data_IF_354302358098
#
_entry.id   IF_354302358098
#
_cell.length_a   1.000
_cell.length_b   1.000
_cell.length_c   1.000
_cell.angle_alpha   90.00
_cell.angle_beta   90.00
_cell.angle_gamma   90.00
#
_symmetry.space_group_name_H-M   'P 1'
#
loop_
_entity.id
_entity.type
_entity.pdbx_description
1 polymer ?
#
# COMPACT_ATOMS: atom_id res chain seq x y z
N UNK A 1 47.47 -17.83 -30.44
CA UNK A 1 46.61 -18.53 -29.17
C UNK A 1 46.62 -17.13 -28.32
N UNK A 2 45.35 -16.98 -28.50
CA UNK A 2 44.83 -15.68 -26.94
C UNK A 2 44.55 -16.17 -26.18
N UNK A 3 44.55 -15.81 -24.78
CA UNK A 3 43.90 -16.51 -23.30
C UNK A 3 43.00 -16.48 -23.15
N UNK A 4 42.57 -17.93 -22.79
CA UNK A 4 41.08 -18.19 -22.10
C UNK A 4 40.48 -17.27 -21.40
N UNK A 5 41.24 -17.04 -20.65
CA UNK A 5 40.56 -15.32 -19.40
C UNK A 5 39.84 -14.21 -20.10
N UNK A 6 40.60 -14.04 -21.08
CA UNK A 6 39.72 -12.56 -21.46
C UNK A 6 38.40 -12.62 -22.26
N UNK A 7 37.77 -14.12 -22.40
CA UNK A 7 36.89 -14.59 -23.46
C UNK A 7 35.90 -14.55 -22.16
N UNK A 8 36.15 -15.05 -20.75
CA UNK A 8 35.33 -15.31 -19.43
C UNK A 8 34.72 -13.85 -19.47
N UNK A 9 35.58 -13.10 -18.90
CA UNK A 9 35.34 -11.59 -18.46
C UNK A 9 34.38 -10.70 -19.39
N UNK A 10 34.47 -11.09 -20.83
CA UNK A 10 33.51 -10.77 -21.38
C UNK A 10 31.88 -11.05 -21.64
N UNK A 11 31.76 -12.77 -21.47
CA UNK A 11 30.98 -13.07 -21.03
C UNK A 11 30.02 -13.02 -19.25
N UNK A 12 30.87 -12.83 -18.40
CA UNK A 12 30.70 -12.63 -17.20
C UNK A 12 29.75 -10.59 -17.33
N UNK A 13 30.58 -9.87 -17.89
CA UNK A 13 30.29 -9.01 -18.24
C UNK A 13 28.70 -8.41 -19.24
N UNK A 14 28.47 -9.62 -20.03
CA UNK A 14 27.38 -9.33 -20.52
C UNK A 14 25.73 -9.99 -19.62
N UNK A 15 25.89 -10.67 -18.81
CA UNK A 15 25.00 -10.65 -18.13
C UNK A 15 24.57 -9.84 -16.76
N UNK A 16 25.27 -8.61 -16.89
CA UNK A 16 24.74 -7.37 -15.79
C UNK A 16 24.00 -6.36 -16.70
N UNK A 17 23.44 -6.83 -17.90
CA UNK A 17 22.43 -5.92 -18.41
C UNK A 17 20.82 -6.50 -18.08
N UNK A 18 20.95 -5.63 -16.60
CA UNK A 18 19.63 -5.70 -16.14
C UNK A 18 18.51 -5.51 -17.45
N UNK A 19 18.15 -6.23 -18.04
CA UNK A 19 16.94 -6.11 -19.04
C UNK A 19 15.47 -5.07 -17.71
N UNK A 20 15.39 -3.94 -17.90
CA UNK A 20 14.92 -2.99 -17.71
C UNK A 20 13.14 -3.65 -19.01
N UNK A 21 12.60 -5.16 -18.10
CA UNK A 21 11.60 -5.13 -18.97
C UNK A 21 10.81 -4.53 -18.33
N UNK A 22 10.25 -3.29 -18.09
CA UNK A 22 9.96 -2.64 -19.85
C UNK A 22 8.63 -2.02 -19.64
N UNK A 23 8.74 -0.38 -19.88
CA UNK A 23 7.67 0.34 -20.23
C UNK A 23 6.94 0.18 -21.55
N UNK A 24 6.02 -0.27 -21.65
CA UNK A 24 5.60 -1.40 -22.24
C UNK A 24 5.62 -0.31 -24.09
N UNK A 25 6.32 -1.00 -24.99
CA UNK A 25 6.86 -0.56 -25.98
C UNK A 25 5.75 0.35 -26.96
N UNK A 26 4.21 0.21 -27.12
CA UNK A 26 3.39 0.62 -27.91
C UNK A 26 1.93 0.08 -27.03
N UNK A 27 1.12 1.45 -27.44
CA UNK A 27 0.14 1.52 -26.56
C UNK A 27 -1.13 -0.44 -26.82
N UNK A 28 -1.14 -0.05 -27.82
CA UNK A 28 -2.40 -1.78 -27.81
C UNK A 28 -1.27 -2.95 -27.25
N UNK A 29 -0.30 -2.80 -27.45
CA UNK A 29 0.47 -4.33 -26.39
C UNK A 29 0.35 -3.74 -24.77
N UNK A 30 0.68 -3.09 -24.26
CA UNK A 30 0.01 -1.90 -22.93
C UNK A 30 -1.14 -2.63 -22.66
N UNK A 31 -2.78 -2.36 -23.47
CA UNK A 31 -3.59 -3.10 -23.06
C UNK A 31 -4.01 -3.99 -23.24
N UNK A 32 -3.28 -5.01 -23.55
CA UNK A 32 -3.62 -6.38 -24.29
C UNK A 32 -3.00 -7.32 -22.98
N UNK A 33 -1.90 -6.24 -22.59
CA UNK A 33 -1.15 -6.93 -21.19
C UNK A 33 -2.12 -6.85 -20.18
N UNK A 34 -2.52 -5.11 -19.70
CA UNK A 34 -3.65 -5.25 -19.16
C UNK A 34 -4.97 -5.99 -18.73
N UNK A 35 -5.23 -6.15 -20.02
CA UNK A 35 -6.52 -7.03 -20.19
C UNK A 35 -6.20 -8.51 -19.67
N UNK A 36 -4.88 -9.26 -19.79
CA UNK A 36 -4.65 -10.18 -19.09
C UNK A 36 -4.36 -10.35 -17.89
N UNK A 37 -3.73 -9.29 -17.29
CA UNK A 37 -3.28 -8.98 -15.20
C UNK A 37 -4.47 -8.55 -14.61
N UNK A 38 -5.93 -8.20 -15.83
CA UNK A 38 -6.89 -7.69 -14.29
C UNK A 38 -7.95 -8.82 -15.14
N UNK A 39 -7.78 -9.87 -15.46
CA UNK A 39 -8.45 -11.35 -15.46
C UNK A 39 -7.76 -12.41 -14.57
N UNK A 40 -6.88 -12.17 -14.15
CA UNK A 40 -6.17 -13.35 -13.90
C UNK A 40 -5.99 -13.35 -12.17
N UNK A 41 -7.10 -14.33 -11.86
CA UNK A 41 -7.75 -14.73 -10.64
C UNK A 41 -6.69 -15.28 -9.28
N UNK A 42 -5.43 -15.18 -9.70
CA UNK A 42 -4.56 -15.74 -8.67
C UNK A 42 -3.57 -14.76 -8.39
N UNK A 43 -3.59 -13.73 -9.10
CA UNK A 43 -2.49 -12.47 -8.79
C UNK A 43 -2.76 -11.69 -7.27
N UNK A 44 -3.50 -11.27 -6.69
CA UNK A 44 -3.55 -10.59 -5.59
C UNK A 44 -4.00 -11.67 -4.64
N UNK A 45 -4.23 -10.50 -3.07
CA UNK A 45 -4.77 -11.60 -1.81
C UNK A 45 -6.12 -12.05 -1.94
N UNK A 46 -7.26 -11.13 -2.93
CA UNK A 46 -8.70 -11.62 -3.00
C UNK A 46 -8.68 -12.68 -4.04
N UNK A 47 -7.83 -13.25 -4.81
CA UNK A 47 -8.16 -14.75 -5.71
C UNK A 47 -8.43 -15.68 -5.48
N UNK A 48 -8.75 -16.34 -6.09
CA UNK A 48 -8.93 -18.07 -5.71
C UNK A 48 -8.39 -18.59 -4.87
N UNK A 49 -6.65 -18.46 -4.26
CA UNK A 49 -6.04 -18.75 -3.47
C UNK A 49 -6.15 -18.63 -2.28
N UNK A 50 -7.30 -17.52 -1.69
CA UNK A 50 -7.69 -16.98 -0.75
C UNK A 50 -8.77 -17.86 0.14
N UNK A 51 -9.58 -19.04 -0.69
CA UNK A 51 -10.13 -19.65 -0.43
C UNK A 51 -9.67 -20.75 -0.07
N UNK A 52 -8.76 -21.26 -0.20
CA UNK A 52 -7.62 -22.62 -0.07
C UNK A 52 -6.72 -21.83 1.30
N UNK A 53 -6.32 -20.69 1.45
CA UNK A 53 -5.29 -19.94 2.71
C UNK A 53 -6.64 -19.98 3.94
N UNK A 54 -7.57 -19.89 3.61
CA UNK A 54 -9.05 -19.39 4.55
C UNK A 54 -10.12 -20.40 5.04
N UNK A 55 -9.71 -21.24 4.31
CA UNK A 55 -10.51 -22.57 5.13
C UNK A 55 -9.72 -23.42 5.88
N UNK A 56 -8.88 -23.51 6.17
CA UNK A 56 -8.04 -23.67 7.28
C UNK A 56 -8.94 -23.33 8.94
N UNK A 57 -9.12 -23.74 9.61
CA UNK A 57 -9.59 -23.74 11.03
C UNK A 57 -8.69 -22.94 12.14
N UNK A 58 -7.75 -22.47 12.14
CA UNK A 58 -6.55 -21.46 12.57
C UNK A 58 -6.56 -20.66 11.40
N UNK A 59 -7.23 -20.20 10.28
CA UNK A 59 -6.95 -19.30 9.62
C UNK A 59 -7.07 -17.75 10.26
N UNK A 60 -6.90 -17.48 11.18
CA UNK A 60 -6.67 -16.17 11.80
C UNK A 60 -5.90 -14.80 10.98
N UNK A 61 -5.70 -15.49 9.79
CA UNK A 61 -4.28 -14.54 9.03
C UNK A 61 -5.44 -13.03 8.76
N UNK A 62 -4.52 -11.86 8.50
CA UNK A 62 -4.98 -11.21 7.92
C UNK A 62 -5.36 -10.85 6.46
N UNK A 63 -4.72 -11.81 6.23
CA UNK A 63 -5.14 -12.30 4.49
C UNK A 63 -6.41 -12.45 4.29
N UNK A 64 -7.21 -13.24 5.46
CA UNK A 64 -8.53 -14.16 5.30
C UNK A 64 -9.56 -12.66 5.36
N UNK A 65 -9.44 -11.79 6.22
CA UNK A 65 -10.71 -10.48 6.19
C UNK A 65 -10.51 -9.69 4.51
N UNK A 66 -11.74 -9.39 5.03
CA UNK A 66 -11.86 -8.28 3.65
C UNK A 66 -13.39 -7.99 3.59
N UNK A 67 -13.93 -7.02 2.23
CA UNK A 67 -15.59 -6.63 2.11
C UNK A 67 -16.04 -7.55 1.81
N UNK A 68 -17.30 -8.18 2.72
CA UNK A 68 -18.33 -9.45 2.52
C UNK A 68 -18.94 -9.11 0.99
N UNK A 69 -18.96 -7.95 0.36
CA UNK A 69 -19.55 -7.89 -0.84
C UNK A 69 -18.98 -8.24 -1.92
N UNK A 70 -17.44 -8.39 -1.72
CA UNK A 70 -16.41 -8.32 -2.75
C UNK A 70 -15.90 -10.07 -2.81
N UNK A 71 -16.80 -10.97 -1.54
CA UNK A 71 -15.59 -12.35 -1.31
C UNK A 71 -16.10 -13.00 -2.98
N UNK A 72 -16.98 -13.12 -3.50
CA UNK A 72 -17.05 -13.66 -4.82
C UNK A 72 -16.55 -13.37 -5.92
N UNK A 73 -15.10 -12.15 -6.07
CA UNK A 73 -14.75 -11.90 -7.12
C UNK A 73 -13.23 -12.27 -7.06
N UNK A 74 -12.81 -12.95 -8.03
CA UNK A 74 -11.35 -13.24 -7.77
C UNK A 74 -10.06 -12.64 -8.60
N UNK A 75 -10.64 -11.17 -9.13
CA UNK A 75 -9.34 -10.98 -10.12
C UNK A 75 -10.10 -9.74 -10.34
N UNK A 76 -8.83 -8.78 -10.90
CA UNK A 76 -9.42 -7.36 -10.66
C UNK A 76 -10.66 -7.05 -11.06
N UNK A 77 -10.67 -6.91 -12.64
CA UNK A 77 -11.94 -7.16 -13.38
C UNK A 77 -13.02 -7.48 -13.63
N UNK A 78 -13.44 -8.74 -12.10
CA UNK A 78 -14.89 -9.60 -11.80
C UNK A 78 -15.26 -8.53 -10.69
N UNK A 79 -14.04 -7.87 -9.62
CA UNK A 79 -14.25 -7.36 -8.47
C UNK A 79 -14.70 -5.65 -9.11
N UNK A 80 -14.23 -5.04 -9.84
CA UNK A 80 -13.98 -3.83 -10.34
C UNK A 80 -15.89 -3.80 -11.17
N UNK A 81 -15.87 -4.91 -11.89
CA UNK A 81 -17.20 -4.85 -12.59
C UNK A 81 -18.33 -5.53 -11.70
N UNK A 82 -18.17 -6.06 -10.72
CA UNK A 82 -19.41 -6.88 -10.05
C UNK A 82 -19.74 -8.20 -10.27
N UNK A 83 -19.08 -8.71 -11.29
CA UNK A 83 -19.21 -10.37 -12.06
C UNK A 83 -18.68 -11.45 -11.92
N UNK A 84 -19.66 -12.66 -11.28
CA UNK A 84 -18.47 -13.38 -11.21
C UNK A 84 -17.46 -14.26 -12.32
N UNK A 85 -18.07 -14.16 -13.63
CA UNK A 85 -17.48 -14.46 -14.81
C UNK A 85 -17.54 -13.31 -15.40
N UNK A 86 -15.74 -13.18 -15.85
CA UNK A 86 -15.62 -11.30 -16.59
C UNK A 86 -15.22 -12.36 -17.89
N UNK A 87 -15.74 -11.53 -18.77
CA UNK A 87 -15.38 -11.16 -20.17
C UNK A 87 -14.73 -10.60 -20.31
N UNK A 88 -13.79 -10.32 -21.91
CA UNK A 88 -13.10 -9.55 -22.11
C UNK A 88 -13.51 -8.56 -22.86
N UNK A 89 -14.92 -8.55 -23.36
CA UNK A 89 -15.87 -7.39 -24.10
C UNK A 89 -16.20 -6.49 -23.37
N UNK A 90 -15.75 -6.79 -21.95
CA UNK A 90 -16.06 -5.13 -20.86
C UNK A 90 -14.82 -4.06 -21.02
N UNK A 91 -13.99 -4.49 -21.55
CA UNK A 91 -12.79 -3.73 -21.94
C UNK A 91 -12.47 -3.58 -23.85
N UNK A 92 -13.55 -3.68 -24.39
CA UNK A 92 -13.41 -3.65 -25.65
C UNK A 92 -13.42 -2.32 -26.27
N UNK A 93 -13.60 -1.51 -25.45
CA UNK A 93 -13.62 -0.20 -25.64
C UNK A 93 -12.15 0.66 -25.48
N UNK A 94 -11.69 -0.33 -25.07
CA UNK A 94 -9.80 0.42 -24.73
C UNK A 94 -9.41 0.65 -25.96
N UNK A 95 -8.72 1.79 -25.84
CA UNK A 95 -7.92 2.64 -27.06
C UNK A 95 -6.64 3.49 -26.48
N UNK A 96 -6.74 3.88 -24.91
CA UNK A 96 -5.85 4.01 -24.50
C UNK A 96 -5.15 3.67 -23.47
N UNK A 97 -3.47 3.90 -23.30
CA UNK A 97 -3.07 3.38 -22.57
C UNK A 97 -2.43 4.80 -21.49
N UNK A 98 -3.28 5.41 -20.36
CA UNK A 98 -2.71 5.91 -19.62
C UNK A 98 -1.82 5.87 -18.47
N UNK A 99 -0.50 6.58 -18.81
CA UNK A 99 0.78 6.27 -18.43
C UNK A 99 0.31 7.02 -16.96
N UNK A 100 0.72 6.20 -15.85
CA UNK A 100 0.74 7.35 -14.23
C UNK A 100 1.87 7.60 -13.92
N UNK A 101 2.56 8.34 -13.36
CA UNK A 101 3.78 8.62 -12.99
C UNK A 101 3.64 9.02 -11.80
N UNK A 102 4.08 8.80 -10.48
CA UNK A 102 4.95 9.13 -9.48
C UNK A 102 5.89 10.15 -9.17
N UNK A 103 5.95 11.16 -8.86
CA UNK A 103 7.38 11.74 -8.07
C UNK A 103 7.24 11.45 -6.79
N UNK A 104 7.91 10.00 -6.87
CA UNK A 104 8.23 9.87 -5.36
C UNK A 104 9.42 10.53 -4.86
N UNK A 105 9.03 11.73 -3.91
CA UNK A 105 9.87 12.02 -2.68
C UNK A 105 10.37 10.93 -2.03
N UNK A 106 11.95 10.85 -1.66
CA UNK A 106 12.55 10.23 -0.70
C UNK A 106 12.51 11.30 0.45
N UNK A 107 12.40 10.43 1.81
CA UNK A 107 12.18 11.26 2.98
C UNK A 107 11.84 10.03 4.23
N UNK A 108 11.99 10.89 5.57
CA UNK A 108 11.62 10.32 6.51
C UNK A 108 10.24 10.21 7.27
N UNK A 109 9.94 9.28 7.66
CA UNK A 109 8.72 9.50 8.82
C UNK A 109 8.47 8.93 9.81
N UNK A 110 7.90 8.91 10.67
CA UNK A 110 7.66 8.12 11.84
C UNK A 110 6.40 7.16 11.50
N UNK A 111 6.17 6.27 11.87
CA UNK A 111 5.23 5.19 11.75
C UNK A 111 5.45 4.31 12.86
N UNK A 112 4.19 3.50 13.49
CA UNK A 112 4.26 2.80 14.12
C UNK A 112 5.33 2.89 15.48
N UNK A 113 5.38 4.23 16.12
CA UNK A 113 6.43 4.52 16.96
C UNK A 113 7.88 3.98 16.44
N UNK A 114 7.90 4.00 14.84
CA UNK A 114 9.45 3.89 14.62
C UNK A 114 9.77 4.47 13.60
N UNK A 115 10.79 5.24 13.45
CA UNK A 115 11.28 6.16 12.35
C UNK A 115 12.10 5.09 11.38
N UNK A 116 11.46 5.37 10.20
CA UNK A 116 11.43 4.97 9.26
C UNK A 116 12.14 6.18 7.92
N UNK A 117 12.69 5.27 6.85
CA UNK A 117 13.25 6.06 5.81
C UNK A 117 13.08 5.27 4.47
N UNK A 118 12.20 6.20 3.43
CA UNK A 118 11.75 5.38 2.40
C UNK A 118 12.46 6.22 1.26
N UNK A 119 13.38 5.58 0.41
CA UNK A 119 13.47 5.71 -1.39
C UNK A 119 14.72 6.22 -1.63
N UNK A 120 15.18 5.70 -2.62
CA UNK A 120 16.17 6.01 -2.88
C UNK A 120 15.99 6.02 -4.96
N UNK A 121 15.27 6.37 -5.34
CA UNK A 121 14.54 6.71 -6.94
C UNK A 121 13.43 7.43 -6.16
N UNK A 122 13.38 8.69 -7.80
CA UNK A 122 12.63 9.96 -7.69
C UNK A 122 11.49 9.99 -8.76
N UNK A 123 11.13 8.52 -9.22
CA UNK A 123 9.79 8.46 -10.07
C UNK A 123 9.78 6.70 -10.02
N UNK A 124 8.20 7.02 -9.65
CA UNK A 124 7.22 5.53 -9.96
C UNK A 124 6.81 5.25 -10.98
N UNK A 125 6.70 4.84 -12.37
CA UNK A 125 5.74 4.94 -13.35
C UNK A 125 5.09 3.88 -13.06
N UNK A 126 3.64 3.55 -13.45
CA UNK A 126 3.03 2.50 -13.54
C UNK A 126 3.18 1.32 -14.52
N UNK A 127 3.20 0.65 -14.39
CA UNK A 127 3.30 -1.07 -15.60
C UNK A 127 2.25 -1.90 -15.09
N UNK A 128 1.74 -2.68 -15.75
CA UNK A 128 1.01 -3.88 -15.46
C UNK A 128 1.76 -4.95 -15.19
N UNK A 129 2.95 -5.20 -15.19
CA UNK A 129 4.71 -5.92 -14.93
C UNK A 129 5.49 -4.98 -13.71
N UNK A 130 4.88 -3.77 -13.26
CA UNK A 130 5.92 -3.57 -12.36
C UNK A 130 5.67 -3.95 -11.12
N UNK A 131 7.05 -4.15 -10.50
CA UNK A 131 6.86 -4.71 -8.75
C UNK A 131 6.00 -3.47 -7.42
N UNK A 132 5.34 -4.56 -6.44
CA UNK A 132 4.48 -3.50 -5.88
C UNK A 132 5.41 -2.71 -4.90
N UNK A 133 4.62 -1.12 -5.23
CA UNK A 133 5.45 -0.06 -4.75
C UNK A 133 4.61 0.28 -3.45
N UNK A 134 5.39 0.57 -2.17
CA UNK A 134 5.31 1.13 -0.75
C UNK A 134 4.34 2.48 -1.34
N UNK A 135 2.90 2.09 -0.47
CA UNK A 135 2.12 3.27 -0.13
C UNK A 135 2.91 4.55 0.24
N UNK A 136 3.98 4.89 1.12
CA UNK A 136 4.54 6.01 1.18
C UNK A 136 5.02 6.94 -0.52
N UNK A 137 5.29 5.79 -1.05
CA UNK A 137 6.22 6.58 -2.38
C UNK A 137 5.10 6.71 -3.39
N UNK A 138 3.77 6.62 -3.11
CA UNK A 138 2.65 6.64 -4.00
C UNK A 138 1.78 7.83 -3.49
N UNK A 139 2.16 8.74 -2.07
CA UNK A 139 1.23 8.88 -1.17
C UNK A 139 0.88 10.54 -1.67
N UNK A 140 1.31 11.33 -2.93
CA UNK A 140 1.38 12.05 -3.85
C UNK A 140 0.25 11.64 -5.06
N UNK A 141 -0.45 12.87 -5.53
CA UNK A 141 -1.32 12.63 -6.41
C UNK A 141 -0.15 12.37 -7.53
N UNK A 142 -0.24 11.70 -8.68
CA UNK A 142 0.88 11.16 -9.65
C UNK A 142 0.23 12.52 -11.22
N UNK A 143 1.14 12.16 -12.11
CA UNK A 143 0.86 13.28 -13.12
C UNK A 143 0.19 11.89 -14.09
N UNK A 144 -0.41 12.35 -15.00
CA UNK A 144 -1.49 11.49 -16.04
C UNK A 144 -1.09 12.11 -17.32
N UNK A 145 -0.65 11.31 -18.65
CA UNK A 145 -0.33 11.48 -19.81
C UNK A 145 -0.65 10.15 -20.60
N UNK A 146 -1.14 10.61 -21.62
CA UNK A 146 -0.60 9.71 -23.07
C UNK A 146 -0.57 10.29 -24.32
N UNK A 147 -0.19 9.38 -25.30
CA UNK A 147 0.71 9.99 -26.35
C UNK A 147 -0.52 11.17 -27.37
N UNK A 148 -1.41 10.26 -27.25
CA UNK A 148 -2.94 11.20 -28.04
C UNK A 148 -3.63 12.24 -27.32
N UNK A 149 -3.01 12.81 -26.19
CA UNK A 149 -4.00 13.28 -25.00
C UNK A 149 -4.14 15.03 -25.71
N UNK A 150 -4.81 15.37 -26.18
CA UNK A 150 -5.01 16.89 -26.70
C UNK A 150 -5.43 17.57 -25.51
N UNK A 151 -5.42 18.67 -25.35
CA UNK A 151 -5.82 20.09 -25.10
C UNK A 151 -7.49 20.04 -24.91
N UNK A 152 -8.33 20.04 -25.92
CA UNK A 152 -9.68 20.38 -26.16
C UNK A 152 -10.13 18.96 -26.03
N UNK A 153 -9.32 17.91 -25.27
CA UNK A 153 -10.35 16.64 -25.27
C UNK A 153 -10.56 16.43 -24.14
N UNK A 154 -11.87 16.17 -22.92
CA UNK A 154 -12.35 15.86 -21.90
C UNK A 154 -12.81 14.98 -21.86
N UNK A 155 -12.06 14.47 -20.56
CA UNK A 155 -12.22 12.98 -20.22
C UNK A 155 -12.76 12.77 -18.54
N UNK A 156 -13.04 12.00 -17.60
CA UNK A 156 -13.38 11.64 -16.54
C UNK A 156 -12.32 10.67 -16.27
N UNK A 157 -11.67 11.13 -14.73
CA UNK A 157 -10.67 10.21 -14.64
C UNK A 157 -10.87 9.11 -12.90
N UNK A 158 -10.93 8.53 -13.11
CA UNK A 158 -11.04 7.37 -11.46
C UNK A 158 -10.13 6.77 -11.24
N UNK A 159 -10.22 6.61 -10.14
CA UNK A 159 -8.36 6.15 -9.35
C UNK A 159 -9.98 5.45 -8.33
N UNK A 160 -9.60 3.75 -8.31
CA UNK A 160 -10.60 2.88 -7.13
C UNK A 160 -9.17 2.11 -6.95
N UNK A 161 -9.44 1.68 -5.51
CA UNK A 161 -8.86 0.47 -5.11
C UNK A 161 -9.46 -0.57 -5.26
N UNK A 162 -9.21 -1.44 -5.92
CA UNK A 162 -10.15 -2.48 -6.53
C UNK A 162 -10.37 -4.07 -4.66
N UNK A 163 -9.08 -4.09 -4.17
CA UNK A 163 -9.07 -5.05 -3.31
C UNK A 163 -9.89 -4.28 -1.82
N UNK A 164 -10.66 -3.36 -1.61
CA UNK A 164 -11.32 -2.58 -1.11
C UNK A 164 -12.99 -2.18 -0.93
N UNK A 165 -13.28 -1.86 -3.01
CA UNK A 165 -13.84 -0.89 -3.61
C UNK A 165 -14.09 0.27 -2.88
N UNK A 166 -12.74 1.22 -2.72
CA UNK A 166 -12.51 2.32 -2.36
C UNK A 166 -12.63 3.40 -3.46
N UNK A 167 -13.18 4.52 -3.98
CA UNK A 167 -12.92 5.66 -4.44
C UNK A 167 -11.70 6.78 -4.34
N UNK A 168 -10.78 6.43 -4.99
CA UNK A 168 -9.36 6.44 -4.46
C UNK A 168 -9.08 8.75 -5.46
N UNK A 169 -10.02 8.57 -6.04
CA UNK A 169 -9.82 9.56 -7.06
C UNK A 169 -10.82 10.01 -7.99
N UNK A 170 -11.35 11.48 -8.18
CA UNK A 170 -12.54 11.54 -8.79
C UNK A 170 -12.29 13.08 -9.65
N UNK A 171 -11.75 13.03 -11.14
CA UNK A 171 -12.23 14.06 -11.82
C UNK A 171 -12.70 14.40 -12.85
N UNK A 172 -13.17 15.72 -13.16
CA UNK A 172 -14.02 15.57 -14.47
C UNK A 172 -13.10 16.75 -15.37
N UNK A 173 -13.58 16.96 -16.37
CA UNK A 173 -13.23 17.68 -17.47
C UNK A 173 -11.14 17.75 -17.14
N UNK A 174 -11.00 16.56 -17.42
CA UNK A 174 -9.49 16.32 -17.80
C UNK A 174 -8.77 16.77 -19.20
N UNK A 175 -8.20 17.14 -19.37
CA UNK A 175 -6.63 17.94 -18.76
C UNK A 175 -6.59 19.53 -18.62
N UNK A 176 -8.01 20.27 -19.27
CA UNK A 176 -7.49 21.29 -19.05
C UNK A 176 -8.73 22.21 -17.82
N UNK A 177 -9.90 21.86 -18.09
CA UNK A 177 -10.65 22.40 -17.14
C UNK A 177 -10.59 21.71 -15.91
N UNK A 178 -9.92 20.76 -15.58
CA UNK A 178 -9.80 20.01 -14.59
C UNK A 178 -10.86 20.08 -13.48
N UNK A 179 -11.64 19.44 -13.18
CA UNK A 179 -12.64 19.73 -12.14
C UNK A 179 -12.51 18.43 -10.67
N UNK A 180 -11.92 18.75 -9.80
CA UNK A 180 -11.64 17.36 -8.63
C UNK A 180 -13.15 17.66 -7.38
N UNK A 181 -13.66 16.25 -8.08
CA UNK A 181 -14.64 16.00 -7.01
C UNK A 181 -14.30 15.24 -6.10
N UNK A 182 -13.31 14.34 -6.27
CA UNK A 182 -13.14 13.60 -4.84
C UNK A 182 -11.41 13.40 -4.75
N UNK A 183 -10.40 14.37 -3.70
CA UNK A 183 -8.98 14.22 -3.60
C UNK A 183 -8.11 12.67 -3.66
N UNK A 184 -7.28 12.88 -4.30
CA UNK A 184 -6.09 11.85 -4.31
C UNK A 184 -6.04 10.90 -3.18
N UNK A 185 -6.54 9.59 -2.13
CA UNK A 185 -5.58 9.00 -1.26
C UNK A 185 -5.00 8.00 -2.53
N UNK A 186 -4.05 8.08 -1.80
CA UNK A 186 -3.58 6.71 -1.94
C UNK A 186 -4.09 5.14 -1.57
N UNK A 187 -3.82 4.52 -2.01
CA UNK A 187 -3.98 2.89 -1.62
C UNK A 187 -3.20 2.53 0.14
N UNK A 188 -3.80 2.56 0.98
CA UNK A 188 -3.36 2.43 2.38
C UNK A 188 -2.94 1.34 2.42
N UNK A 189 -2.51 0.44 1.54
CA UNK A 189 -2.33 -1.42 1.90
C UNK A 189 -1.71 -1.73 3.10
N UNK A 190 -2.20 -2.48 4.27
CA UNK A 190 -1.70 -2.89 5.27
C UNK A 190 -1.45 -4.11 5.33
N UNK A 191 -1.83 -5.11 4.09
CA UNK A 191 -1.77 -6.51 3.91
C UNK A 191 -0.14 -6.89 3.23
N UNK A 192 0.40 -7.69 4.06
CA UNK A 192 1.93 -8.20 3.39
C UNK A 192 1.51 -8.29 2.31
N UNK A 193 0.42 -9.39 1.73
CA UNK A 193 -0.04 -9.38 0.06
C UNK A 193 -0.16 -8.03 -0.71
N UNK A 194 -0.03 -7.97 -2.26
CA UNK A 194 0.05 -6.58 -2.84
C UNK A 194 -1.33 -6.47 -3.34
N UNK A 195 -1.61 -4.74 -3.41
CA UNK A 195 -3.31 -4.82 -3.52
C UNK A 195 -3.36 -4.03 -5.09
N UNK A 196 -4.68 -4.32 -5.39
CA UNK A 196 -4.06 -3.36 -7.01
C UNK A 196 -4.89 -2.00 -6.79
N UNK A 197 -4.56 -1.04 -7.60
CA UNK A 197 -5.24 0.06 -7.55
C UNK A 197 -5.28 0.63 -9.23
N UNK A 198 -6.87 0.85 -9.76
CA UNK A 198 -6.77 1.23 -10.74
C UNK A 198 -7.05 2.21 -10.96
N UNK A 199 -6.58 2.50 -12.48
CA UNK A 199 -7.13 4.16 -13.08
C UNK A 199 -7.59 4.07 -14.43
N UNK A 200 -8.82 4.41 -14.38
CA UNK A 200 -10.13 4.50 -15.27
C UNK A 200 -9.90 5.64 -15.95
N UNK A 201 -9.85 5.92 -17.66
CA UNK A 201 -10.25 6.45 -18.05
C UNK A 201 -11.67 6.46 -19.00
N UNK A 202 -12.75 7.47 -18.83
CA UNK A 202 -13.77 7.63 -19.15
C UNK A 202 -13.90 8.99 -20.62
N UNK A 203 -14.02 8.31 -22.05
CA UNK A 203 -14.61 9.87 -22.48
C UNK A 203 -16.07 10.65 -21.62
N UNK A 204 -16.17 11.94 -21.69
CA UNK A 204 -16.90 13.00 -21.49
C UNK A 204 -18.09 12.41 -21.43
N UNK A 205 -19.35 11.76 -21.12
CA UNK A 205 -20.23 11.66 -20.97
C UNK A 205 -21.23 12.45 -21.76
N UNK A 206 -22.63 12.42 -21.93
CA UNK A 206 -23.63 13.31 -22.15
C UNK A 206 -24.34 14.09 -20.21
N UNK A 207 -24.03 12.87 -19.78
CA UNK A 207 -24.32 13.46 -18.07
C UNK A 207 -23.67 13.85 -17.20
N UNK A 208 -24.03 15.09 -16.29
CA UNK A 208 -22.30 15.79 -15.57
C UNK A 208 -22.31 14.73 -14.33
N UNK A 209 -21.07 14.61 -13.97
CA UNK A 209 -20.31 13.34 -13.00
C UNK A 209 -20.38 14.02 -11.98
N UNK A 210 -21.41 12.98 -10.91
CA UNK A 210 -21.13 13.80 -9.43
C UNK A 210 -20.05 13.02 -8.93
N UNK A 211 -19.98 13.67 -7.57
CA UNK A 211 -19.64 13.16 -6.37
C UNK A 211 -20.32 11.75 -5.76
N UNK A 212 -19.66 10.29 -6.02
CA UNK A 212 -20.41 9.55 -5.16
C UNK A 212 -20.82 10.17 -3.65
N UNK A 213 -22.05 10.02 -3.12
CA UNK A 213 -22.08 9.81 -1.46
C UNK A 213 -21.75 9.13 -0.46
N UNK A 214 -20.73 8.30 -1.29
CA UNK A 214 -19.60 7.42 0.11
C UNK A 214 -18.52 6.86 -0.91
N UNK A 215 -17.25 6.96 -0.61
CA UNK A 215 -16.05 6.72 -1.22
C UNK A 215 -15.56 5.38 -1.03
N UNK A 216 -16.38 5.19 0.18
CA UNK A 216 -16.57 3.42 0.97
C UNK A 216 -17.44 2.62 -0.21
N UNK A 217 -17.41 1.24 -0.45
CA UNK A 217 -18.19 0.66 -1.18
C UNK A 217 -18.88 0.97 -2.47
N UNK A 218 -17.32 1.76 -3.28
CA UNK A 218 -17.44 2.23 -4.97
C UNK A 218 -18.25 1.20 -5.74
N UNK A 219 -19.09 1.47 -6.86
CA UNK A 219 -19.82 0.22 -7.61
C UNK A 219 -19.54 1.18 -8.38
N UNK A 220 -18.42 0.68 -9.46
CA UNK A 220 -18.06 0.83 -10.97
C UNK A 220 -19.45 0.75 -12.31
N UNK A 221 -20.25 -0.24 -12.12
CA UNK A 221 -21.31 -0.52 -12.63
C UNK A 221 -22.65 0.25 -12.55
N UNK A 222 -22.65 0.51 -11.33
CA UNK A 222 -23.79 1.54 -10.58
C UNK A 222 -22.98 3.36 -11.26
N UNK A 223 -22.26 3.48 -10.76
CA UNK A 223 -21.42 4.81 -11.30
C UNK A 223 -21.57 4.74 -12.67
N UNK A 224 -21.10 4.09 -13.52
CA UNK A 224 -21.09 3.86 -14.94
C UNK A 224 -22.75 4.27 -15.53
N UNK A 225 -23.58 3.18 -15.08
CA UNK A 225 -25.35 3.52 -15.70
C UNK A 225 -25.60 4.77 -14.86
N UNK A 226 -25.29 5.25 -13.91
CA UNK A 226 -26.18 6.60 -13.34
C UNK A 226 -25.62 7.68 -14.13
N UNK A 227 -23.99 7.48 -15.08
CA UNK A 227 -23.72 8.53 -15.88
C UNK A 227 -23.46 8.28 -16.92
N UNK A 228 -24.08 7.39 -17.64
CA UNK A 228 -23.92 6.97 -18.84
C UNK A 228 -22.94 7.28 -20.08
N UNK A 229 -21.65 6.34 -18.93
CA UNK A 229 -20.39 5.54 -19.23
C UNK A 229 -19.90 4.83 -19.85
N UNK A 230 -21.19 3.40 -20.10
CA UNK A 230 -21.07 2.10 -19.98
C UNK A 230 -20.08 2.12 -21.38
N UNK A 231 -20.31 3.01 -22.57
CA UNK A 231 -19.08 2.71 -23.71
C UNK A 231 -18.63 3.39 -23.31
N UNK A 232 -17.84 4.52 -22.43
CA UNK A 232 -16.80 5.31 -22.78
C UNK A 232 -15.98 5.34 -21.66
N UNK A 233 -15.86 3.83 -21.53
CA UNK A 233 -14.51 3.49 -20.70
C UNK A 233 -13.60 3.11 -21.63
N UNK A 234 -12.38 3.97 -22.17
CA UNK A 234 -11.44 4.08 -22.93
C UNK A 234 -9.98 3.82 -22.87
N UNK A 235 -9.68 3.87 -21.07
CA UNK A 235 -8.11 4.04 -20.57
C UNK A 235 -8.50 3.07 -19.55
N UNK A 236 -7.03 2.34 -18.96
CA UNK A 236 -7.31 1.47 -17.99
C UNK A 236 -5.85 1.23 -17.67
N UNK A 237 -5.34 1.75 -16.61
CA UNK A 237 -3.72 1.59 -16.16
C UNK A 237 -4.18 0.82 -14.51
N UNK A 238 -3.05 0.05 -14.12
CA UNK A 238 -3.06 -0.04 -12.50
C UNK A 238 -1.63 0.14 -11.79
N UNK A 239 -1.67 0.17 -10.74
CA UNK A 239 -0.84 0.52 -9.97
C UNK A 239 -0.94 -0.53 -8.84
N UNK A 240 0.24 -1.55 -8.33
CA UNK A 240 0.35 -2.29 -7.73
C UNK A 240 0.67 -1.57 -6.08
N UNK A 241 0.14 -1.65 -4.92
CA UNK A 241 0.68 -1.22 -3.84
C UNK A 241 1.47 -2.57 -2.61
N UNK A 242 2.58 -2.75 -2.61
CA UNK A 242 2.70 -3.17 -1.62
C UNK A 242 2.35 -2.71 0.04
N UNK A 243 2.67 -3.31 1.12
CA UNK A 243 2.69 -2.60 2.56
C UNK A 243 3.57 -1.75 3.11
N UNK A 244 3.75 -1.10 3.79
CA UNK A 244 4.77 -0.46 4.09
C UNK A 244 4.09 0.00 5.80
N UNK A 245 5.38 0.91 6.74
CA UNK A 245 5.06 1.08 8.07
C UNK A 245 4.04 2.38 7.73
N UNK A 246 3.77 3.00 6.54
CA UNK A 246 3.19 4.43 6.71
C UNK A 246 1.38 4.02 6.67
N UNK A 247 1.57 2.83 5.72
CA UNK A 247 -0.08 2.27 5.40
C UNK A 247 -0.46 1.67 7.08
N UNK A 248 0.04 0.52 7.36
CA UNK A 248 0.03 0.19 8.29
C UNK A 248 -0.29 1.13 9.92
N UNK A 249 0.34 2.23 9.79
CA UNK A 249 0.02 3.27 11.05
C UNK A 249 -1.33 3.95 10.40
N UNK A 250 -1.32 4.49 9.42
CA UNK A 250 -2.72 5.03 9.22
C UNK A 250 -4.02 4.46 9.37
N UNK A 251 -3.78 2.38 8.86
CA UNK A 251 -5.28 2.02 9.26
C UNK A 251 -5.34 2.31 11.08
N UNK A 252 -4.25 2.57 11.39
CA UNK A 252 -4.27 2.11 13.01
C UNK A 252 -4.48 3.49 13.34
N UNK A 253 -4.61 4.26 13.12
CA UNK A 253 -4.60 5.88 13.38
C UNK A 253 -6.47 6.34 12.75
N UNK A 254 -6.61 5.35 12.07
CA UNK A 254 -8.07 5.13 11.39
C UNK A 254 -8.73 4.21 12.40
N UNK A 255 -8.36 3.51 13.07
CA UNK A 255 -8.85 2.73 13.96
C UNK A 255 -9.26 0.75 13.01
N UNK A 256 -9.16 1.17 12.04
CA UNK A 256 -9.78 -0.13 11.16
C UNK A 256 -8.80 -1.31 11.20
N UNK A 257 -7.50 -1.27 11.43
CA UNK A 257 -6.73 -2.34 11.85
C UNK A 257 -5.62 -1.94 12.31
N UNK A 258 -4.81 -2.86 13.66
CA UNK A 258 -3.50 -2.65 14.30
C UNK A 258 -2.78 -4.09 13.32
N UNK A 259 -1.78 -3.57 12.60
CA UNK A 259 -0.76 -4.66 12.17
C UNK A 259 0.49 -4.04 12.68
N UNK A 260 0.75 -3.21 12.99
CA UNK A 260 2.11 -2.71 13.86
C UNK A 260 3.19 -3.80 14.26
N UNK A 261 2.56 -4.88 14.95
CA UNK A 261 3.32 -6.14 15.27
C UNK A 261 3.99 -6.77 14.47
N UNK A 262 3.64 -6.84 13.12
CA UNK A 262 4.44 -7.94 11.74
C UNK A 262 5.45 -7.01 11.77
N UNK A 263 5.96 -5.91 11.80
CA UNK A 263 7.08 -5.03 11.57
C UNK A 263 8.23 -5.69 12.51
N UNK A 264 7.79 -5.94 13.26
CA UNK A 264 8.63 -6.58 14.71
C UNK A 264 8.88 -7.95 14.44
N UNK A 265 7.81 -9.03 13.81
CA UNK A 265 8.19 -10.09 13.06
C UNK A 265 9.01 -10.50 12.00
N UNK A 266 8.89 -9.53 10.69
CA UNK A 266 9.69 -9.22 9.81
C UNK A 266 11.20 -8.86 10.18
N UNK A 267 11.44 -7.65 11.04
CA UNK A 267 12.61 -7.68 11.68
C UNK A 267 13.68 -9.13 12.35
N UNK A 268 12.56 -9.85 13.09
CA UNK A 268 13.16 -10.32 13.84
C UNK A 268 13.75 -11.78 13.14
N UNK A 269 12.68 -12.47 12.22
CA UNK A 269 13.08 -13.24 11.09
C UNK A 269 13.91 -12.82 10.30
N UNK A 270 13.78 -11.59 9.63
CA UNK A 270 15.14 -11.44 8.69
C UNK A 270 16.27 -11.08 9.18
N UNK A 271 16.66 -10.55 10.29
CA UNK A 271 17.63 -10.04 11.23
C UNK A 271 17.51 -10.38 12.69
N UNK A 272 17.25 -11.36 12.79
CA UNK A 272 17.88 -12.15 14.54
C UNK A 272 19.29 -11.07 14.93
N UNK A 273 18.97 -10.72 15.95
CA UNK A 273 19.98 -10.33 16.66
C UNK A 273 21.16 -11.58 17.26
N UNK A 274 22.10 -11.26 16.56
CA UNK A 274 23.23 -12.37 16.68
C UNK A 274 23.72 -13.02 18.18
N UNK A 275 23.06 -11.93 18.95
CA UNK A 275 23.57 -12.25 20.14
C UNK A 275 22.93 -12.86 21.73
N UNK A 276 21.51 -13.03 20.71
CA UNK A 276 20.00 -13.31 22.10
C UNK A 276 19.45 -14.25 20.98
N UNK A 277 19.99 -15.50 21.81
CA UNK A 277 19.48 -17.37 21.95
C UNK A 277 18.35 -17.44 22.14
N UNK A 278 17.60 -16.37 22.96
CA UNK A 278 16.05 -16.79 23.55
C UNK A 278 15.40 -15.96 22.96
N UNK A 279 15.68 -15.49 21.56
CA UNK A 279 14.78 -14.47 20.92
C UNK A 279 14.57 -15.39 19.44
N UNK A 280 15.16 -16.68 19.32
CA UNK A 280 15.02 -18.04 18.63
C UNK A 280 14.46 -18.85 18.95
N UNK A 281 13.80 -18.58 20.50
CA UNK A 281 13.24 -19.42 21.13
C UNK A 281 11.44 -18.94 21.29
N UNK A 282 11.12 -17.60 21.01
CA UNK A 282 10.24 -17.12 21.27
C UNK A 282 9.23 -17.44 20.10
N UNK A 283 7.45 -17.79 20.18
CA UNK A 283 6.83 -18.08 19.25
C UNK A 283 6.74 -16.69 18.59
N UNK A 284 7.46 -16.10 17.72
CA UNK A 284 7.76 -14.75 17.08
C UNK A 284 6.34 -14.78 15.87
N UNK A 285 6.26 -15.76 15.65
CA UNK A 285 4.96 -15.47 14.56
C UNK A 285 3.50 -15.72 15.48
N UNK A 286 3.40 -16.03 16.33
CA UNK A 286 2.27 -15.61 17.19
C UNK A 286 1.93 -14.81 17.88
N UNK A 287 3.00 -13.49 18.07
CA UNK A 287 2.72 -12.53 18.15
C UNK A 287 1.39 -11.37 17.24
N UNK A 288 0.69 -11.00 18.33
CA UNK A 288 -0.38 -10.53 17.38
C UNK A 288 -0.77 -9.22 17.74
N UNK A 289 0.13 -8.71 18.93
CA UNK A 289 0.39 -7.21 20.15
C UNK A 289 1.70 -6.88 19.88
N UNK A 290 1.60 -5.32 20.53
CA UNK A 290 3.13 -4.44 20.56
C UNK A 290 2.57 -3.78 21.45
N UNK A 291 3.71 -3.01 22.26
CA UNK A 291 3.33 -1.99 23.46
C UNK A 291 4.50 -0.93 22.62
N UNK A 292 3.74 0.27 23.27
CA UNK A 292 4.79 1.57 22.63
C UNK A 292 4.83 1.45 24.84
N UNK A 293 6.43 1.80 24.58
CA UNK A 293 7.17 2.35 25.64
C UNK A 293 7.81 3.29 25.30
N UNK A 294 7.72 4.42 26.23
CA UNK A 294 8.09 6.05 25.73
C UNK A 294 9.11 6.44 27.15
N UNK A 295 10.43 6.73 27.76
CA UNK A 295 10.66 7.61 28.87
C UNK A 295 10.68 9.29 28.56
N UNK A 296 10.22 9.54 29.84
CA UNK A 296 10.56 11.05 29.90
C UNK A 296 11.69 11.84 30.19
N UNK A 297 12.74 11.74 29.53
CA UNK A 297 13.43 12.83 29.67
C UNK A 297 13.21 14.75 30.08
N UNK A 298 13.37 14.82 31.15
CA UNK A 298 12.94 16.11 31.98
C UNK A 298 14.34 16.72 31.65
N UNK A 299 14.54 18.26 31.04
CA UNK A 299 15.29 18.95 31.42
C UNK A 299 16.28 18.92 32.39
N UNK A 300 17.53 19.17 31.75
CA UNK A 300 18.67 18.66 32.78
C UNK A 300 19.72 19.62 32.24
N UNK A 301 20.35 20.76 33.12
CA UNK A 301 21.67 21.62 32.99
C UNK A 301 22.48 20.82 34.40
N UNK A 302 23.64 20.12 33.62
CA UNK A 302 24.41 19.40 35.00
C UNK A 302 25.96 20.00 34.56
N UNK A 303 26.65 19.79 35.86
CA UNK A 303 27.83 19.79 35.46
C UNK A 303 28.53 18.24 35.39
N UNK A 304 29.13 17.55 34.81
CA UNK A 304 29.70 16.03 34.90
C UNK A 304 30.74 16.26 34.05
N UNK A 305 31.86 15.71 35.03
CA UNK A 305 33.57 15.53 34.76
C UNK A 305 34.05 16.69 34.04
N UNK A 306 33.47 17.97 34.67
CA UNK A 306 34.11 19.05 34.46
C UNK A 306 33.53 19.35 32.68
N UNK A 307 32.48 19.18 32.42
CA UNK A 307 31.41 19.48 31.22
C UNK A 307 30.38 19.85 31.37
N UNK A 308 29.63 20.75 31.01
CA UNK A 308 28.59 21.29 31.31
C UNK A 308 27.47 20.49 30.00
N UNK A 309 26.87 19.99 30.47
CA UNK A 309 25.63 19.15 30.03
C UNK A 309 24.69 19.61 29.92
N UNK A 310 24.12 19.96 28.72
CA UNK A 310 22.70 20.70 28.45
C UNK A 310 21.88 19.59 27.90
N UNK A 311 20.38 18.43 28.29
CA UNK A 311 19.28 17.85 27.94
C UNK A 311 18.60 18.76 27.77
N UNK A 312 17.64 18.49 26.74
CA UNK A 312 16.49 19.51 26.45
C UNK A 312 15.32 18.15 27.12
N UNK A 313 14.12 18.58 27.61
CA UNK A 313 13.02 17.85 27.83
C UNK A 313 12.68 17.47 26.62
N UNK A 314 12.76 15.80 26.62
CA UNK A 314 12.05 15.31 25.32
C UNK A 314 11.52 13.83 25.55
N UNK A 315 10.75 13.43 25.10
CA UNK A 315 10.06 11.71 25.31
C UNK A 315 11.06 10.50 24.17
N UNK A 316 11.45 9.76 24.92
CA UNK A 316 12.57 8.90 24.10
C UNK A 316 11.57 7.73 24.04
N UNK A 317 11.47 7.37 22.72
CA UNK A 317 10.36 6.15 23.07
C UNK A 317 11.39 4.89 22.65
N UNK A 318 11.13 3.67 22.49
CA UNK A 318 11.74 2.49 22.94
C UNK A 318 11.20 2.00 21.25
N UNK A 319 12.21 1.76 20.21
CA UNK A 319 12.14 1.58 18.92
C UNK A 319 12.67 0.28 19.15
N UNK A 320 12.09 -1.29 19.14
CA UNK A 320 12.72 -2.10 19.08
C UNK A 320 13.23 -3.15 17.52
N UNK A 321 12.45 -1.87 16.53
CA UNK A 321 13.45 -2.36 14.92
C UNK A 321 14.84 -1.45 14.84
N UNK A 322 14.91 -0.18 15.58
CA UNK A 322 16.21 0.22 15.74
C UNK A 322 17.59 -0.14 16.70
N UNK A 323 18.70 0.58 16.29
CA UNK A 323 19.59 0.09 17.33
C UNK A 323 20.19 1.18 17.82
N UNK A 324 19.32 1.96 18.49
CA UNK A 324 19.67 3.26 19.00
C UNK A 324 19.58 3.06 20.32
N UNK A 325 21.03 3.06 21.24
CA UNK A 325 20.82 3.06 22.63
C UNK A 325 20.30 4.44 23.66
N UNK A 326 19.34 3.79 24.24
CA UNK A 326 18.60 5.14 24.82
C UNK A 326 19.93 5.27 26.04
N UNK A 327 20.02 6.48 26.55
CA UNK A 327 20.34 7.34 27.62
C UNK A 327 19.86 6.91 29.10
N UNK A 328 20.87 6.47 30.12
CA UNK A 328 20.50 5.97 31.39
C UNK A 328 19.80 7.11 32.18
N UNK A 329 19.95 8.64 31.60
CA UNK A 329 19.04 9.66 32.28
C UNK A 329 17.48 9.58 32.22
N UNK A 330 17.40 9.41 30.91
CA UNK A 330 16.00 8.99 30.60
C UNK A 330 15.20 7.64 31.10
N UNK A 331 16.08 6.73 31.41
CA UNK A 331 15.29 6.09 32.33
C UNK A 331 15.48 5.74 33.74
N UNK A 332 15.31 7.24 34.73
CA UNK A 332 15.17 7.34 35.52
C UNK A 332 13.57 7.35 36.19
N UNK A 333 13.06 8.13 35.10
CA UNK A 333 11.47 8.16 35.49
C UNK A 333 10.84 7.16 35.12
N UNK A 334 9.57 6.02 35.56
CA UNK A 334 8.60 4.87 35.24
C UNK A 334 8.44 5.43 33.68
N UNK A 335 8.69 4.37 32.96
CA UNK A 335 8.51 4.28 31.64
C UNK A 335 6.57 4.39 31.54
N UNK A 336 5.99 5.57 30.61
CA UNK A 336 5.08 5.21 30.16
C UNK A 336 4.78 4.43 29.08
N UNK A 337 3.72 3.32 29.32
CA UNK A 337 3.42 2.17 28.16
C UNK A 337 1.85 2.53 28.17
N UNK A 338 1.92 2.06 26.62
CA UNK A 338 0.19 2.40 25.84
C UNK A 338 0.63 0.81 25.03
N UNK A 339 -0.85 0.63 25.15
CA UNK A 339 -0.95 -0.29 24.25
C UNK A 339 -2.56 -0.03 23.38
N UNK A 340 -2.31 0.07 21.80
CA UNK A 340 -3.73 -0.16 21.19
C UNK A 340 -4.25 -1.45 20.59
N UNK A 341 -5.14 -1.87 20.96
CA UNK A 341 -5.84 -3.25 20.84
C UNK A 341 -6.98 -3.26 19.63
N UNK A 342 -6.35 -3.01 18.11
CA UNK A 342 -7.95 -2.62 17.44
C UNK A 342 -7.70 -4.51 16.94
N UNK A 343 -9.43 -5.41 16.98
CA UNK A 343 -9.28 -6.11 16.89
C UNK A 343 -9.84 -6.31 15.34
N UNK A 344 -9.03 -6.86 14.37
CA UNK A 344 -9.34 -7.42 13.08
C UNK A 344 -10.99 -7.97 12.49
N UNK A 345 -12.03 -7.68 13.37
CA UNK A 345 -12.92 -8.87 13.62
C UNK A 345 -14.05 -7.30 12.78
N UNK A 346 -14.15 -7.25 11.47
CA UNK A 346 -15.12 -6.65 10.73
C UNK A 346 -16.62 -7.96 10.23
N UNK A 347 -15.92 -9.33 10.65
CA UNK A 347 -16.78 -10.65 10.16
C UNK A 347 -17.36 -11.02 12.24
N UNK A 348 -16.73 -10.19 13.01
CA UNK A 348 -17.73 -10.75 14.39
C UNK A 348 -18.16 -9.03 14.82
N UNK A 349 -19.42 -8.90 14.00
CA UNK A 349 -20.07 -7.83 15.13
C UNK A 349 -21.09 -8.48 16.36
N UNK A 350 -20.68 -9.41 16.75
CA UNK A 350 -21.29 -10.10 18.13
C UNK A 350 -19.98 -10.64 18.89
N UNK A 351 -19.58 -10.11 19.87
CA UNK A 351 -18.78 -10.18 20.91
C UNK A 351 -16.95 -10.21 20.87
N UNK A 352 -16.71 -8.80 21.34
CA UNK A 352 -15.92 -8.52 22.28
C UNK A 352 -16.64 -6.81 23.06
N UNK A 353 -17.56 -7.17 23.73
CA UNK A 353 -17.86 -6.37 25.19
C UNK A 353 -16.29 -7.43 25.94
N UNK A 354 -15.97 -6.22 26.74
CA UNK A 354 -13.88 -6.58 27.64
C UNK A 354 -12.93 -7.24 26.79
N UNK A 355 -12.28 -6.13 26.62
CA UNK A 355 -10.92 -5.59 27.06
C UNK A 355 -10.63 -4.24 26.61
N UNK A 356 -11.01 -3.34 27.73
CA UNK A 356 -9.63 -3.30 28.81
C UNK A 356 -8.46 -2.23 28.31
N UNK A 357 -9.04 -0.82 28.12
CA UNK A 357 -7.83 -0.03 29.00
C UNK A 357 -6.95 -0.07 30.08
N UNK A 358 -6.30 -1.15 30.11
CA UNK A 358 -5.36 -1.02 31.27
C UNK A 358 -4.77 -0.24 31.37
N UNK A 359 -4.63 1.13 31.98
CA UNK A 359 -3.39 1.99 32.22
C UNK A 359 -2.54 1.24 33.13
N UNK A 360 -1.81 0.66 33.26
CA UNK A 360 -0.67 0.54 34.02
C UNK A 360 -0.30 2.03 34.53
N UNK A 361 -0.95 2.48 35.66
CA UNK A 361 -0.20 3.32 36.37
C UNK A 361 0.85 3.03 37.42
#
# INVERSE_FOLDING_TARGET
MLPAHRLLLLLVLACHVAYVTGVCRDTDTCIERVKEVVAAPRRFWFGEQRSALCSQRNAKSLECGGPPQLAHFHSIASRLFRVKTYHSAYLRNLNIFPRVTYRASPGHYRACEHDFFSGNTSAVEADPDMEPVEPFRLRKRPEISWSELQFDDQYTVVFTDVGYATLNYLAVDFPKATKILKEYEPTENYRPSPNPMVVLIFRKGRVEVEAPKSEEDFDLPQFMLKHELEDDLVGLSLIVASSDPFAIEKQRLRGKVDYCYSLLQKRLSANPPRHHTVLHRLPVDELDSWLSVSFDQHAMNANVCCQKVKLPKTSVFLDPLGDVSISALSTLTAPAISTMRITASQSNYINYHRQTRNFVG
#
